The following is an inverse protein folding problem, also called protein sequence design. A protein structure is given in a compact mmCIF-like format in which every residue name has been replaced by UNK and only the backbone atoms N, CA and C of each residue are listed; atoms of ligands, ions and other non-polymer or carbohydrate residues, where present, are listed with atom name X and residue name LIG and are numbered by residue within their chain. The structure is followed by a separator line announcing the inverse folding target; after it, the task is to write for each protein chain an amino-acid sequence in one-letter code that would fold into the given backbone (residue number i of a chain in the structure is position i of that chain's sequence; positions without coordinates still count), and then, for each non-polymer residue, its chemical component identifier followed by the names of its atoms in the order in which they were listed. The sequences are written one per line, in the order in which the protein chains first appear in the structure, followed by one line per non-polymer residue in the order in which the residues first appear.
data_IF_452948459429
#
_entry.id   IF_452948459429
#
_cell.length_a   1.000
_cell.length_b   1.000
_cell.length_c   1.000
_cell.angle_alpha   90.00
_cell.angle_beta   90.00
_cell.angle_gamma   90.00
#
_symmetry.space_group_name_H-M   'P 1'
#
loop_
_entity.id
_entity.type
_entity.pdbx_description
1 polymer ?
#
# COMPACT_ATOMS: atom_id res chain seq x y z
N UNK A 1 -23.48 -8.87 5.43
CA UNK A 1 -22.50 -8.12 6.29
C UNK A 1 -21.79 -9.35 7.23
N UNK A 2 -22.63 -10.08 7.49
CA UNK A 2 -22.11 -11.51 8.63
C UNK A 2 -21.24 -12.52 7.71
N UNK A 3 -22.15 -12.58 6.59
CA UNK A 3 -21.27 -13.19 5.19
C UNK A 3 -20.28 -13.01 5.01
N UNK A 4 -20.04 -11.73 4.28
CA UNK A 4 -18.55 -11.09 3.92
C UNK A 4 -18.22 -11.03 4.87
N UNK A 5 -18.02 -11.11 6.04
CA UNK A 5 -16.95 -11.47 7.26
C UNK A 5 -16.83 -12.71 7.50
N UNK A 6 -17.60 -13.68 7.22
CA UNK A 6 -17.47 -15.25 7.13
C UNK A 6 -16.05 -15.16 5.78
N UNK A 7 -16.57 -14.77 4.77
CA UNK A 7 -15.85 -15.34 3.76
C UNK A 7 -14.69 -14.42 3.77
N UNK A 8 -14.10 -13.04 4.03
CA UNK A 8 -13.31 -12.64 4.05
C UNK A 8 -12.36 -11.99 5.15
N UNK A 9 -13.02 -12.22 6.79
CA UNK A 9 -12.22 -12.60 8.15
C UNK A 9 -12.83 -10.89 8.60
N UNK A 10 -13.24 -9.97 8.10
CA UNK A 10 -13.53 -8.62 8.11
C UNK A 10 -14.81 -8.46 7.89
N UNK A 11 -15.02 -6.88 8.09
CA UNK A 11 -16.56 -6.44 7.80
C UNK A 11 -16.07 -5.36 6.85
N UNK A 12 -14.73 -5.03 6.02
CA UNK A 12 -14.51 -3.84 5.04
C UNK A 12 -15.02 -4.19 3.91
N UNK A 13 -15.95 -4.05 3.42
CA UNK A 13 -16.73 -3.80 2.03
C UNK A 13 -16.55 -2.26 1.48
N UNK A 14 -15.91 -2.60 0.13
CA UNK A 14 -15.93 -1.29 -0.45
C UNK A 14 -16.77 -1.01 -1.12
N UNK A 15 -17.09 0.68 -1.22
CA UNK A 15 -18.31 1.42 -1.52
C UNK A 15 -19.19 0.81 -2.94
N UNK A 16 -17.88 0.28 -4.14
CA UNK A 16 -18.38 -0.25 -5.30
C UNK A 16 -18.05 -2.29 -4.55
N UNK A 17 -19.39 -2.25 -4.42
CA UNK A 17 -19.23 -4.23 -3.84
C UNK A 17 -20.01 -4.59 -5.08
N UNK A 18 -19.56 -5.03 -6.21
CA UNK A 18 -20.27 -5.53 -7.47
C UNK A 18 -21.21 -7.13 -7.40
N UNK A 19 -20.86 -7.79 -6.08
CA UNK A 19 -21.52 -9.01 -5.06
C UNK A 19 -23.02 -8.08 -4.86
N UNK A 20 -22.41 -7.01 -4.28
CA UNK A 20 -23.95 -6.55 -3.21
C UNK A 20 -23.70 -4.52 -2.97
N UNK A 21 -24.12 -4.35 -4.43
CA UNK A 21 -23.90 -3.04 -4.01
C UNK A 21 -24.77 -2.06 -2.88
N UNK A 22 -25.60 -2.91 -2.40
CA UNK A 22 -26.79 -2.08 -1.55
C UNK A 22 -25.74 -2.34 -0.50
N UNK A 23 -25.34 -3.27 0.01
CA UNK A 23 -24.87 -3.80 1.27
C UNK A 23 -23.22 -2.59 0.94
N UNK A 24 -22.72 -2.61 0.18
CA UNK A 24 -21.23 -1.09 0.15
C UNK A 24 -22.22 -0.05 0.31
N UNK A 25 -23.24 0.39 -0.24
CA UNK A 25 -23.55 1.64 0.16
C UNK A 25 -24.12 1.84 1.29
N UNK A 26 -24.66 0.67 2.11
CA UNK A 26 -25.06 0.90 3.21
C UNK A 26 -23.67 0.91 4.30
N UNK A 27 -22.91 -0.01 4.23
CA UNK A 27 -21.64 0.40 4.91
C UNK A 27 -20.71 1.71 5.04
N UNK A 28 -20.99 2.46 4.11
CA UNK A 28 -20.14 4.38 3.79
C UNK A 28 -21.31 4.74 4.58
N UNK A 29 -22.79 4.52 4.67
CA UNK A 29 -23.60 5.30 5.54
C UNK A 29 -23.14 5.12 6.81
N UNK A 30 -23.27 4.00 7.05
CA UNK A 30 -22.65 3.63 9.03
C UNK A 30 -21.85 4.32 9.27
N UNK A 31 -20.97 4.25 8.43
CA UNK A 31 -19.41 4.84 8.67
C UNK A 31 -19.61 6.45 9.09
N UNK A 32 -20.71 6.75 8.11
CA UNK A 32 -20.88 8.46 7.82
C UNK A 32 -21.52 9.12 9.42
N UNK A 33 -22.39 8.10 9.52
CA UNK A 33 -23.20 8.39 10.60
C UNK A 33 -22.54 8.28 11.95
N UNK A 34 -21.99 7.20 12.06
CA UNK A 34 -20.97 7.56 13.36
C UNK A 34 -20.32 8.62 13.46
N UNK A 35 -19.36 8.72 12.10
CA UNK A 35 -18.51 9.96 12.25
C UNK A 35 -19.43 11.55 12.31
N UNK A 36 -20.65 11.64 12.16
CA UNK A 36 -21.66 12.58 12.42
C UNK A 36 -21.84 12.29 13.80
N UNK A 37 -21.74 11.24 14.42
CA UNK A 37 -22.37 11.35 16.14
C UNK A 37 -23.80 11.05 15.77
N UNK A 38 -24.43 10.51 14.86
CA UNK A 38 -25.93 10.72 14.39
C UNK A 38 -26.22 8.97 14.37
N UNK A 39 -25.58 8.43 14.91
CA UNK A 39 -26.17 6.66 14.89
C UNK A 39 -26.32 6.45 16.12
N UNK A 40 -27.59 5.61 16.44
CA UNK A 40 -28.34 5.06 17.24
C UNK A 40 -27.39 4.17 18.71
N UNK A 41 -27.56 4.21 19.57
CA UNK A 41 -26.35 3.54 20.31
C UNK A 41 -26.64 1.94 20.13
N UNK A 42 -28.18 1.68 20.17
CA UNK A 42 -28.38 0.25 19.74
C UNK A 42 -27.82 0.20 18.19
N UNK A 43 -27.65 1.02 17.45
CA UNK A 43 -27.15 0.30 15.77
C UNK A 43 -25.69 0.01 16.52
N UNK A 44 -25.11 1.12 17.30
CA UNK A 44 -23.90 1.18 17.20
C UNK A 44 -22.99 -0.26 18.11
N UNK A 45 -24.07 -0.65 19.04
CA UNK A 45 -23.51 -2.20 19.82
C UNK A 45 -23.27 -2.86 19.29
N UNK A 46 -24.71 -3.47 18.33
CA UNK A 46 -24.91 -4.70 17.05
C UNK A 46 -23.86 -4.18 16.43
N UNK A 47 -23.29 -3.58 15.67
CA UNK A 47 -22.35 -3.49 14.72
C UNK A 47 -20.76 -3.46 15.59
N UNK A 48 -20.61 -3.27 16.73
CA UNK A 48 -19.37 -3.33 17.66
C UNK A 48 -19.37 -4.74 18.29
N UNK A 49 -20.22 -5.30 18.33
CA UNK A 49 -20.65 -6.93 18.92
C UNK A 49 -19.99 -7.94 17.57
N UNK A 50 -19.92 -6.82 16.28
CA UNK A 50 -19.91 -8.40 15.37
C UNK A 50 -18.36 -7.90 14.14
N UNK A 51 -17.68 -6.91 15.42
CA UNK A 51 -16.34 -6.05 14.78
C UNK A 51 -16.63 -5.48 13.66
N UNK A 52 -17.42 -4.48 13.34
CA UNK A 52 -17.81 -3.17 12.16
C UNK A 52 -16.29 -2.98 12.76
N UNK A 53 -15.70 -2.63 11.25
CA UNK A 53 -14.95 -2.11 11.52
C UNK A 53 -15.56 -0.51 10.50
N UNK A 54 -15.41 0.93 12.14
CA UNK A 54 -15.86 2.00 11.69
C UNK A 54 -14.64 3.12 10.55
N UNK A 55 -13.53 2.51 10.90
CA UNK A 55 -12.37 3.76 10.03
C UNK A 55 -11.49 2.68 9.30
N UNK A 56 -11.60 3.40 8.19
CA UNK A 56 -10.93 2.96 7.11
C UNK A 56 -9.45 3.49 7.50
N UNK A 57 -9.19 4.27 8.13
CA UNK A 57 -7.40 4.60 8.12
C UNK A 57 -6.62 3.24 8.79
N UNK A 58 -7.58 2.89 10.05
CA UNK A 58 -6.64 1.65 10.40
C UNK A 58 -6.12 0.29 9.53
N UNK A 59 -7.41 -0.03 8.34
CA UNK A 59 -7.29 -1.01 7.20
C UNK A 59 -6.25 -0.18 6.28
N UNK A 60 -6.75 1.20 6.28
CA UNK A 60 -5.03 1.81 5.07
C UNK A 60 -3.70 2.06 5.39
N UNK A 61 -3.85 1.63 6.80
CA UNK A 61 -2.74 1.00 7.53
C UNK A 61 -2.70 -0.65 7.32
N UNK A 62 -3.21 -0.89 7.87
CA UNK A 62 -3.06 -3.08 7.91
C UNK A 62 -2.83 -3.08 5.96
N UNK A 63 -3.28 -2.54 5.23
CA UNK A 63 -3.27 -2.79 3.90
C UNK A 63 -1.76 -2.61 3.16
N UNK A 64 -1.28 -1.20 4.04
CA UNK A 64 -0.14 -0.77 3.27
C UNK A 64 1.00 -1.70 4.08
N UNK A 65 0.64 -1.94 5.20
CA UNK A 65 1.74 -2.62 6.08
C UNK A 65 1.82 -4.46 5.34
N UNK A 66 0.67 -5.48 4.49
CA UNK A 66 0.89 -6.39 3.77
C UNK A 66 0.92 -6.01 2.40
N UNK A 67 1.35 -4.97 1.67
CA UNK A 67 1.58 -4.64 0.65
C UNK A 67 3.68 -4.36 0.85
N UNK A 68 3.58 -3.62 2.31
CA UNK A 68 5.11 -3.49 2.06
C UNK A 68 5.66 -4.77 2.71
N UNK A 69 4.83 -5.23 3.12
CA UNK A 69 5.84 -6.72 3.47
C UNK A 69 5.45 -7.72 2.09
N UNK A 70 5.34 -8.18 1.03
CA UNK A 70 5.25 -8.07 -0.30
C UNK A 70 6.11 -7.70 -0.87
N UNK A 71 6.30 -5.90 -0.85
CA UNK A 71 7.49 -5.65 -1.40
C UNK A 71 9.12 -6.22 -0.56
N UNK A 72 9.04 -6.21 0.68
CA UNK A 72 10.32 -7.17 1.09
C UNK A 72 10.56 -8.76 0.73
N UNK A 73 9.54 -9.48 1.04
CA UNK A 73 9.46 -10.72 0.30
C UNK A 73 10.01 -10.49 -1.60
N UNK A 74 9.48 -9.51 -2.57
CA UNK A 74 10.05 -9.24 -3.57
C UNK A 74 11.35 -9.13 -3.78
N UNK A 75 11.97 -8.17 -2.54
CA UNK A 75 13.07 -7.87 -2.96
C UNK A 75 14.17 -8.83 -2.03
N UNK A 76 13.60 -9.68 -1.57
CA UNK A 76 14.59 -11.04 -0.92
C UNK A 76 14.53 -11.72 -2.08
N UNK A 77 13.82 -11.78 -3.34
CA UNK A 77 13.99 -13.10 -4.15
C UNK A 77 14.32 -12.21 -5.31
N UNK A 78 14.37 -10.95 -5.66
CA UNK A 78 15.25 -10.13 -6.59
C UNK A 78 16.57 -9.27 -6.31
N UNK A 79 16.68 -9.12 -4.70
CA UNK A 79 17.81 -8.03 -5.00
C UNK A 79 17.51 -6.78 -4.95
N UNK A 80 16.24 -6.36 -5.51
CA UNK A 80 15.81 -5.06 -5.72
C UNK A 80 14.28 -4.42 -5.40
N UNK A 81 13.39 -3.62 -5.40
CA UNK A 81 11.99 -3.49 -5.60
C UNK A 81 12.00 -2.24 -6.92
N UNK A 82 12.36 -2.65 -8.16
CA UNK A 82 12.22 -2.78 -9.20
C UNK A 82 10.98 -3.33 -9.58
N UNK A 83 9.11 -3.13 -9.15
CA UNK A 83 8.03 -3.85 -9.58
C UNK A 83 7.32 -3.41 -10.75
N UNK A 84 7.70 -3.49 -11.88
CA UNK A 84 6.34 -3.13 -13.41
C UNK A 84 4.90 -3.06 -12.84
N UNK A 85 3.95 -2.04 -13.26
CA UNK A 85 2.84 -1.88 -12.85
C UNK A 85 1.90 -2.82 -13.12
N UNK A 86 2.17 -3.68 -14.36
CA UNK A 86 1.70 -4.60 -14.55
C UNK A 86 2.75 -6.05 -14.04
N UNK A 87 2.88 -6.40 -12.41
CA UNK A 87 3.16 -7.67 -12.16
C UNK A 87 2.16 -8.47 -11.96
N UNK A 88 2.46 -9.47 -12.92
CA UNK A 88 1.38 -10.42 -13.31
C UNK A 88 1.30 -11.34 -11.86
N UNK A 89 2.59 -11.95 -11.14
CA UNK A 89 2.44 -12.57 -9.67
C UNK A 89 1.34 -11.77 -8.61
N UNK A 90 1.79 -10.46 -8.64
CA UNK A 90 0.67 -9.79 -7.88
C UNK A 90 0.45 -8.64 -8.44
N UNK A 91 -0.85 -8.33 -8.78
CA UNK A 91 -0.88 -6.87 -9.46
C UNK A 91 -1.28 -5.98 -8.82
N UNK A 92 -1.71 -6.32 -7.52
CA UNK A 92 -1.88 -5.47 -6.61
C UNK A 92 -0.58 -4.49 -6.21
N UNK A 93 0.64 -5.35 -5.53
CA UNK A 93 1.56 -5.01 -5.55
C UNK A 93 2.43 -3.89 -6.50
N UNK A 94 2.09 -4.55 -7.76
CA UNK A 94 2.59 -3.23 -9.28
C UNK A 94 1.68 -2.33 -9.12
N UNK A 95 0.14 -2.22 -8.58
CA UNK A 95 -0.61 -0.97 -8.65
C UNK A 95 -0.14 0.01 -7.43
N UNK A 96 -0.06 -0.82 -6.24
CA UNK A 96 0.73 -0.37 -4.95
C UNK A 96 1.83 0.50 -5.29
N UNK A 97 3.11 -0.21 -5.52
CA UNK A 97 4.38 0.74 -6.11
C UNK A 97 4.43 1.60 -6.85
N UNK A 98 3.21 1.88 -7.82
CA UNK A 98 2.61 3.11 -8.77
C UNK A 98 2.50 3.93 -8.01
N UNK A 99 1.46 4.05 -6.61
CA UNK A 99 0.90 4.86 -5.84
C UNK A 99 2.01 4.99 -5.26
N UNK A 100 3.06 4.37 -4.63
CA UNK A 100 3.75 5.27 -3.70
C UNK A 100 4.31 6.24 -4.40
N UNK A 101 5.00 5.67 -5.61
CA UNK A 101 5.82 6.59 -6.67
C UNK A 101 5.42 7.83 -7.01
N UNK A 102 3.85 7.89 -6.73
CA UNK A 102 3.22 8.79 -7.38
C UNK A 102 2.73 9.87 -5.81
N UNK A 103 1.98 9.49 -5.06
CA UNK A 103 2.65 10.37 -3.66
C UNK A 103 3.97 10.86 -3.77
N UNK A 104 4.77 10.07 -3.49
CA UNK A 104 6.16 10.55 -3.72
C UNK A 104 6.31 12.19 -4.39
N UNK A 105 6.20 12.02 -5.13
CA UNK A 105 5.89 13.02 -6.47
C UNK A 105 5.53 14.03 -6.22
N UNK A 106 4.19 13.94 -5.81
CA UNK A 106 3.13 14.65 -5.64
C UNK A 106 3.45 15.21 -4.20
N UNK A 107 4.38 15.32 -3.22
CA UNK A 107 4.64 16.06 -1.99
C UNK A 107 5.51 16.71 -2.21
N UNK A 108 5.91 17.58 -3.49
CA UNK A 108 6.37 18.67 -3.70
C UNK A 108 6.01 20.33 -3.12
N UNK A 109 4.13 19.73 -2.77
CA UNK A 109 3.55 21.18 -2.74
C UNK A 109 3.10 21.56 -1.34
N UNK A 110 3.29 20.38 -0.44
CA UNK A 110 2.93 20.54 1.16
C UNK A 110 3.81 19.52 2.08
N UNK A 111 4.68 20.82 2.53
CA UNK A 111 5.65 20.71 3.36
C UNK A 111 5.74 20.15 4.70
N UNK A 112 5.02 18.95 5.07
CA UNK A 112 4.40 17.89 5.94
C UNK A 112 5.36 16.70 5.71
N UNK A 113 6.58 17.10 5.88
CA UNK A 113 7.75 16.13 6.23
C UNK A 113 7.32 14.38 6.36
N UNK A 114 7.88 13.84 5.35
CA UNK A 114 7.80 12.23 5.46
C UNK A 114 7.20 11.46 6.53
N UNK A 115 5.59 11.35 6.07
CA UNK A 115 5.29 10.38 6.55
C UNK A 115 6.10 8.99 6.96
N UNK A 116 6.14 8.08 8.23
CA UNK A 116 6.71 7.09 8.53
C UNK A 116 6.43 6.18 7.07
N UNK A 117 5.95 5.97 6.33
CA UNK A 117 5.56 5.15 4.95
C UNK A 117 6.93 5.50 4.26
N UNK A 118 7.13 6.75 3.65
CA UNK A 118 8.76 7.05 3.12
C UNK A 118 9.66 6.82 4.01
N UNK A 119 9.59 6.64 5.36
CA UNK A 119 10.97 6.61 5.64
C UNK A 119 11.25 4.73 6.00
N UNK A 120 10.23 3.76 6.10
CA UNK A 120 10.38 2.78 6.26
C UNK A 120 10.90 2.00 4.40
N UNK A 121 9.74 2.83 3.07
CA UNK A 121 10.35 2.14 1.88
C UNK A 121 12.15 3.02 1.61
N UNK A 122 12.48 4.06 2.04
CA UNK A 122 13.37 4.67 2.35
C UNK A 122 14.71 4.02 2.87
N UNK A 123 14.10 2.84 3.96
CA UNK A 123 15.16 1.99 4.61
C UNK A 123 15.52 0.80 3.99
N UNK A 124 14.65 0.69 2.86
CA UNK A 124 14.53 -0.57 2.32
C UNK A 124 15.06 -0.50 0.79
N UNK A 125 15.90 0.94 0.59
CA UNK A 125 16.47 1.30 -0.56
C UNK A 125 15.09 1.30 -1.85
N UNK A 126 13.87 1.94 -1.78
CA UNK A 126 12.96 1.49 -2.29
C UNK A 126 13.00 2.42 -3.48
N UNK A 127 13.07 2.07 -4.51
CA UNK A 127 13.24 2.79 -6.23
C UNK A 127 12.55 3.51 -6.54
N UNK A 128 12.06 4.61 -6.45
CA UNK A 128 11.52 5.79 -6.55
C UNK A 128 11.05 6.17 -8.15
N UNK A 129 12.59 5.98 -8.72
CA UNK A 129 12.41 6.37 -10.23
C UNK A 129 12.56 5.09 -10.62
N UNK A 130 12.07 4.53 -11.93
CA UNK A 130 12.43 3.43 -12.68
C UNK A 130 13.43 4.43 -13.62
N UNK A 131 15.02 3.78 -13.42
CA UNK A 131 15.93 4.28 -14.17
C UNK A 131 15.16 3.48 -15.87
N UNK A 132 15.43 4.81 -16.75
CA UNK A 132 15.14 4.20 -18.03
C UNK A 132 16.10 3.37 -17.94
N UNK A 133 15.58 2.12 -18.88
CA UNK A 133 16.75 1.26 -20.01
C UNK A 133 17.84 2.24 -19.91
N UNK A 134 19.24 1.71 -19.40
CA UNK A 134 20.28 2.23 -19.86
C UNK A 134 20.92 1.09 -20.64
N UNK A 135 21.78 1.51 -22.00
CA UNK A 135 21.76 0.12 -23.17
C UNK A 135 22.61 -0.22 -22.44
N UNK A 136 22.56 -2.24 -22.67
CA UNK A 136 23.87 -2.88 -22.12
C UNK A 136 25.14 -2.43 -21.95
N UNK A 137 25.78 -1.52 -22.77
CA UNK A 137 26.85 -0.93 -23.10
C UNK A 137 27.19 0.14 -21.96
N UNK A 138 26.24 0.38 -20.74
CA UNK A 138 26.25 0.79 -20.08
C UNK A 138 27.06 0.82 -18.42
N UNK A 139 26.32 -0.52 -18.31
CA UNK A 139 26.87 -1.56 -17.83
C UNK A 139 28.57 -2.02 -17.38
N UNK A 140 28.84 -1.56 -18.42
CA UNK A 140 31.02 -2.47 -18.24
C UNK A 140 31.38 -0.85 -17.69
N UNK A 141 30.72 0.16 -17.20
CA UNK A 141 31.90 1.23 -16.72
C UNK A 141 31.22 1.64 -15.36
N UNK A 142 30.08 1.02 -14.92
CA UNK A 142 29.85 1.37 -13.59
C UNK A 142 30.49 -0.39 -12.40
N UNK A 143 30.75 -1.16 -13.19
CA UNK A 143 31.27 -2.83 -12.56
C UNK A 143 32.75 -2.40 -12.35
N UNK A 144 33.66 -1.65 -13.09
CA UNK A 144 34.97 -1.34 -12.74
C UNK A 144 34.99 -0.14 -12.21
N UNK A 145 34.35 0.90 -11.95
CA UNK A 145 34.76 1.63 -10.64
C UNK A 145 34.69 1.12 -9.16
N UNK A 146 33.94 0.15 -8.89
CA UNK A 146 34.15 -1.14 -7.86
C UNK A 146 35.09 -1.76 -6.75
N UNK A 147 36.28 -1.73 -8.50
CA UNK A 147 37.50 -2.66 -8.03
C UNK A 147 38.36 -1.94 -7.95
N UNK A 148 38.40 -0.21 -7.76
CA UNK A 148 39.63 0.39 -7.53
C UNK A 148 40.15 0.73 -6.26
N UNK A 149 39.12 0.67 -5.79
CA UNK A 149 39.30 0.93 -3.77
C UNK A 149 39.70 -0.08 -3.01
N UNK A 150 40.16 -0.95 -3.40
CA UNK A 150 41.11 -1.90 -2.32
C UNK A 150 42.64 -1.89 -3.11
N UNK A 151 43.06 -1.35 -3.81
CA UNK A 151 44.64 -1.37 -3.54
C UNK A 151 45.09 -0.22 -3.76
N UNK A 152 45.92 0.40 -2.58
CA UNK A 152 46.70 1.22 -2.48
C UNK A 152 46.08 2.60 -1.39
N UNK A 153 46.86 1.96 -0.25
CA UNK A 153 47.83 2.18 0.55
C UNK A 153 48.00 1.29 1.85
#
# INVERSE_FOLDING_TARGET
LLEYKAQHGHTLIPRKYDKNPRLGIWVQVQRRSHRQKKLLSNRFLRLECIGFVWCTQRLNEANWELMFQSLLEYKAQHGHTLIPRKYDKNPRLGIWVQTQRKMHRNMHSNKKASSNRVLRLKAIGFAWYLVKRVPWESKINTATHWFQCFNCS
#
